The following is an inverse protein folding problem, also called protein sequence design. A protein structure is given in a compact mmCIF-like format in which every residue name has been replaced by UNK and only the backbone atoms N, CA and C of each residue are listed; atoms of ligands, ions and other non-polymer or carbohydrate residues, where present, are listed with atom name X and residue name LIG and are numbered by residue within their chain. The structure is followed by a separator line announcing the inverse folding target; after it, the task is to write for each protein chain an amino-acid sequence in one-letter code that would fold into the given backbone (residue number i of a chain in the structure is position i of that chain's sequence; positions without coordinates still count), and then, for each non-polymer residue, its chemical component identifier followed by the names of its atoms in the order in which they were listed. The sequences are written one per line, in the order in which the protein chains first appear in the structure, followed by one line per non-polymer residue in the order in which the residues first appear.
data_IF_446380568438
#
_entry.id   IF_446380568438
#
_cell.length_a   1.000
_cell.length_b   1.000
_cell.length_c   1.000
_cell.angle_alpha   90.00
_cell.angle_beta   90.00
_cell.angle_gamma   90.00
#
_symmetry.space_group_name_H-M   'P 1'
#
loop_
_entity.id
_entity.type
_entity.pdbx_description
1 polymer ?
#
# COMPACT_ATOMS: atom_id res chain seq x y z
N UNK A 1 -0.17 -3.80 -14.71
CA UNK A 1 0.12 -5.56 -14.74
C UNK A 1 -1.29 -6.22 -15.06
N UNK A 2 -2.36 -5.13 -15.34
CA UNK A 2 -3.99 -5.43 -15.55
C UNK A 2 -4.68 -4.47 -14.45
N UNK A 3 -5.66 -4.91 -14.30
CA UNK A 3 -6.56 -4.27 -12.60
C UNK A 3 -5.81 -4.40 -11.64
N UNK A 4 -6.77 -4.14 -10.43
CA UNK A 4 -6.04 -4.32 -9.61
C UNK A 4 -6.31 -5.56 -9.27
N UNK A 5 -5.42 -5.64 -8.24
CA UNK A 5 -4.82 -7.31 -7.76
C UNK A 5 -3.97 -7.89 -8.85
N UNK A 6 -4.09 -7.68 -9.71
CA UNK A 6 -2.94 -7.88 -10.95
C UNK A 6 -1.29 -7.86 -10.59
N UNK A 7 -0.59 -8.79 -10.46
CA UNK A 7 0.26 -8.75 -9.58
C UNK A 7 1.96 -9.46 -10.47
N UNK A 8 2.75 -9.21 -9.65
CA UNK A 8 4.02 -10.12 -10.34
C UNK A 8 4.75 -10.42 -9.06
N UNK A 9 5.35 -11.25 -8.88
CA UNK A 9 6.38 -12.13 -7.68
C UNK A 9 7.54 -11.93 -8.24
N UNK A 10 8.34 -11.38 -7.70
CA UNK A 10 10.30 -11.13 -7.71
C UNK A 10 10.83 -11.79 -6.37
N UNK A 11 11.26 -13.07 -6.54
CA UNK A 11 12.91 -13.64 -5.49
C UNK A 11 13.77 -12.76 -5.83
N UNK A 12 13.36 -11.62 -4.33
CA UNK A 12 14.38 -10.77 -4.55
C UNK A 12 15.07 -10.40 -2.82
N UNK A 13 15.78 -10.25 -2.61
CA UNK A 13 16.82 -10.33 -1.44
C UNK A 13 17.25 -9.21 -0.89
N UNK A 14 16.63 -8.27 0.48
CA UNK A 14 17.32 -7.03 0.63
C UNK A 14 17.12 -7.36 1.98
N UNK A 15 18.34 -6.40 2.66
CA UNK A 15 17.91 -6.28 4.76
C UNK A 15 17.73 -4.71 5.12
N UNK A 16 17.19 -4.75 5.77
CA UNK A 16 16.51 -3.30 6.53
C UNK A 16 18.19 -2.99 6.94
N UNK A 17 18.11 -1.91 6.05
CA UNK A 17 19.34 -0.91 6.65
C UNK A 17 19.30 0.81 6.81
N UNK A 18 19.71 0.83 8.07
CA UNK A 18 19.22 2.15 8.56
C UNK A 18 20.56 3.27 7.72
N UNK A 19 21.51 2.44 7.11
CA UNK A 19 22.53 2.98 6.31
C UNK A 19 22.38 3.86 5.05
N UNK A 20 20.93 2.91 4.17
CA UNK A 20 20.62 3.66 2.99
C UNK A 20 19.87 5.06 3.42
N UNK A 21 19.98 5.61 2.52
CA UNK A 21 19.77 7.12 2.14
C UNK A 21 18.17 6.87 2.53
N UNK A 22 17.54 7.92 3.08
CA UNK A 22 16.13 8.14 3.57
C UNK A 22 15.31 6.59 4.29
N UNK A 23 16.25 5.70 4.94
CA UNK A 23 15.31 4.24 4.89
C UNK A 23 14.76 3.40 3.91
N UNK A 24 15.51 4.39 2.76
CA UNK A 24 15.04 3.34 1.02
C UNK A 24 16.07 2.00 1.18
N UNK A 25 15.26 0.57 1.30
CA UNK A 25 15.63 -0.29 1.38
C UNK A 25 16.24 -0.74 -0.37
N UNK A 26 15.09 -0.32 -0.92
CA UNK A 26 14.81 -1.02 -2.03
C UNK A 26 13.73 0.01 -3.16
N UNK A 27 13.65 0.04 -4.35
CA UNK A 27 13.17 0.72 -5.44
C UNK A 27 12.58 0.14 -6.53
N UNK A 28 11.19 0.49 -6.81
CA UNK A 28 10.25 -0.19 -7.82
C UNK A 28 10.47 1.14 -9.16
N UNK A 29 10.62 0.52 -10.46
CA UNK A 29 10.64 1.42 -11.49
C UNK A 29 9.41 0.94 -12.05
N UNK A 30 8.56 1.84 -12.64
CA UNK A 30 7.10 1.55 -13.48
C UNK A 30 7.65 2.59 -14.74
N UNK A 31 6.38 3.12 -14.77
CA UNK A 31 6.09 3.92 -16.39
C UNK A 31 5.50 5.16 -16.15
N UNK A 32 5.41 5.53 -15.05
CA UNK A 32 4.27 6.61 -14.54
C UNK A 32 4.41 7.57 -15.58
N UNK A 33 3.22 8.50 -15.94
CA UNK A 33 3.31 9.96 -16.70
C UNK A 33 3.14 10.75 -15.89
N UNK A 34 4.04 11.54 -15.60
CA UNK A 34 3.33 13.09 -14.86
C UNK A 34 1.84 13.56 -14.40
N UNK A 35 0.82 13.68 -13.70
CA UNK A 35 -0.51 13.57 -13.87
C UNK A 35 -1.35 12.39 -14.17
N UNK A 36 -0.65 11.35 -14.27
CA UNK A 36 -1.20 9.94 -14.65
C UNK A 36 -0.77 8.91 -14.34
N UNK A 37 -0.73 8.95 -12.66
CA UNK A 37 0.07 7.98 -11.82
C UNK A 37 -1.23 6.66 -12.17
N UNK A 38 -0.42 5.61 -12.19
CA UNK A 38 -1.18 4.18 -12.18
C UNK A 38 -0.52 3.17 -10.38
N UNK A 39 -0.65 3.90 -9.52
CA UNK A 39 -0.26 3.44 -8.30
C UNK A 39 -0.84 1.79 -7.93
N UNK A 40 0.66 1.63 -8.30
CA UNK A 40 0.96 0.25 -7.16
C UNK A 40 1.01 -0.11 -6.01
N UNK A 41 0.84 -0.78 -5.57
CA UNK A 41 0.87 -1.49 -3.74
C UNK A 41 1.85 -2.83 -3.89
N UNK A 42 2.88 -2.79 -2.71
CA UNK A 42 3.73 -3.63 -2.32
C UNK A 42 3.41 -4.21 -1.37
N UNK A 43 3.64 -5.72 -1.17
CA UNK A 43 4.26 -7.23 -0.38
C UNK A 43 5.33 -7.33 -0.43
N UNK A 44 5.41 -7.62 0.82
CA UNK A 44 6.87 -8.40 1.23
C UNK A 44 7.05 -9.58 2.08
N UNK A 45 7.39 -10.89 1.29
CA UNK A 45 8.00 -11.87 2.07
C UNK A 45 9.23 -11.79 3.36
N UNK A 46 8.64 -11.55 4.55
CA UNK A 46 10.05 -10.88 5.25
C UNK A 46 10.33 -11.45 6.69
N UNK A 47 11.43 -11.84 7.18
CA UNK A 47 11.70 -12.09 8.08
C UNK A 47 12.12 -11.16 9.42
N UNK A 48 11.49 -11.18 10.46
CA UNK A 48 12.08 -10.80 12.06
C UNK A 48 13.33 -11.26 12.69
N UNK A 49 14.25 -12.09 11.84
CA UNK A 49 15.34 -12.46 12.13
C UNK A 49 16.23 -12.83 11.03
N UNK A 50 17.70 -12.75 11.37
CA UNK A 50 18.51 -13.57 10.18
C UNK A 50 17.95 -15.07 10.08
N UNK A 51 17.09 -16.15 11.11
CA UNK A 51 17.23 -16.94 10.59
C UNK A 51 16.14 -17.48 9.74
N UNK A 52 16.03 -17.45 8.31
CA UNK A 52 15.26 -17.69 7.65
C UNK A 52 14.45 -19.18 7.86
N UNK A 53 14.43 -20.00 8.68
CA UNK A 53 14.03 -21.07 8.60
C UNK A 53 12.76 -20.77 9.81
N UNK A 54 12.63 -20.00 10.52
CA UNK A 54 11.61 -19.60 11.58
C UNK A 54 10.96 -17.93 11.23
N UNK A 55 9.16 -18.40 10.89
CA UNK A 55 8.54 -17.36 11.00
C UNK A 55 8.49 -16.24 9.74
N UNK A 56 8.50 -16.46 8.85
CA UNK A 56 9.08 -15.74 7.05
C UNK A 56 7.31 -15.88 6.65
N UNK A 57 6.64 -14.31 6.30
CA UNK A 57 5.30 -14.30 6.47
C UNK A 57 5.24 -12.79 5.30
N UNK A 58 3.74 -13.35 4.85
CA UNK A 58 3.63 -11.76 4.15
C UNK A 58 3.30 -10.67 4.55
N UNK A 59 3.80 -9.19 4.26
CA UNK A 59 3.34 -8.13 4.95
C UNK A 59 3.38 -7.29 3.99
N UNK A 60 2.40 -6.56 4.09
CA UNK A 60 2.03 -4.74 3.38
C UNK A 60 3.40 -4.23 3.63
N UNK A 61 3.71 -3.29 2.92
CA UNK A 61 4.31 -2.05 2.64
C UNK A 61 2.87 -0.86 2.95
N UNK A 62 2.91 -0.28 4.17
CA UNK A 62 2.10 0.53 4.44
C UNK A 62 2.66 1.87 3.52
N UNK A 63 2.14 2.54 2.18
CA UNK A 63 1.96 3.53 1.89
C UNK A 63 1.43 4.94 2.75
N UNK A 64 1.36 6.14 2.00
CA UNK A 64 0.75 7.25 2.29
C UNK A 64 -0.55 7.27 3.01
N UNK A 65 -1.64 6.32 2.03
CA UNK A 65 -2.96 6.36 2.18
C UNK A 65 -3.08 5.01 2.98
N UNK A 66 -2.29 4.10 3.25
CA UNK A 66 -2.59 2.90 4.16
C UNK A 66 -3.35 3.19 5.22
N UNK A 67 -3.53 3.99 5.85
CA UNK A 67 -4.55 4.42 7.35
C UNK A 67 -5.99 5.13 6.77
N UNK A 68 -6.18 5.44 5.65
CA UNK A 68 -7.07 6.88 5.16
C UNK A 68 -8.57 5.64 4.48
N UNK A 69 -9.11 5.37 5.88
CA UNK A 69 -10.13 4.48 5.96
C UNK A 69 -11.25 5.02 4.73
N UNK A 70 -11.49 6.47 3.94
CA UNK A 70 -12.14 7.09 3.43
C UNK A 70 -11.73 6.48 1.67
N UNK A 71 -10.47 6.20 1.17
CA UNK A 71 -9.73 6.41 0.17
C UNK A 71 -9.19 5.15 0.24
N UNK A 72 -9.16 3.99 0.96
CA UNK A 72 -8.32 2.98 0.98
C UNK A 72 -9.14 1.61 1.33
N UNK A 73 -8.94 0.80 0.79
CA UNK A 73 -9.48 -0.35 1.46
C UNK A 73 -8.37 -1.73 1.33
N UNK A 74 -7.71 -2.15 3.07
CA UNK A 74 -6.79 -3.05 2.68
C UNK A 74 -7.29 -4.22 2.52
N UNK A 75 -6.79 -5.71 2.90
CA UNK A 75 -7.02 -6.99 2.95
C UNK A 75 -8.30 -6.88 2.48
N UNK A 76 -8.45 -7.24 1.20
CA UNK A 76 -9.72 -7.46 0.50
C UNK A 76 -9.56 -8.69 -0.56
N UNK A 77 -10.60 -9.21 -0.80
CA UNK A 77 -10.36 -10.55 -1.76
C UNK A 77 -11.20 -10.19 -3.02
N UNK A 78 -10.54 -9.36 -3.75
CA UNK A 78 -11.38 -8.82 -4.61
C UNK A 78 -11.69 -9.54 -5.68
N UNK A 79 -13.16 -9.89 -5.97
CA UNK A 79 -13.50 -10.31 -7.47
C UNK A 79 -14.13 -10.19 -8.70
N UNK A 80 -13.49 -10.38 -9.52
CA UNK A 80 -13.90 -10.11 -11.16
C UNK A 80 -14.93 -11.41 -11.43
N UNK A 81 -16.81 -11.20 -11.93
CA UNK A 81 -16.88 -12.09 -12.01
C UNK A 81 -17.53 -11.80 -13.70
N UNK A 82 -18.37 -12.78 -14.34
CA UNK A 82 -18.69 -12.60 -15.72
C UNK A 82 -20.04 -12.20 -15.90
N UNK A 83 -20.03 -11.13 -15.75
CA UNK A 83 -21.77 -10.50 -16.15
C UNK A 83 -22.24 -11.05 -17.57
N UNK A 84 -23.85 -10.69 -17.89
CA UNK A 84 -24.70 -11.21 -19.09
C UNK A 84 -24.36 -10.21 -20.19
N UNK A 85 -24.25 -8.96 -19.33
CA UNK A 85 -23.60 -7.67 -21.22
C UNK A 85 -21.80 -6.94 -20.70
N UNK A 86 -21.11 -7.10 -19.35
CA UNK A 86 -20.64 -6.66 -18.89
C UNK A 86 -20.07 -7.27 -17.44
N UNK A 87 -18.60 -7.16 -17.28
CA UNK A 87 -17.81 -7.75 -16.26
C UNK A 87 -18.38 -7.04 -14.97
N UNK A 88 -18.04 -7.75 -13.41
CA UNK A 88 -18.35 -7.46 -12.61
C UNK A 88 -18.06 -7.08 -11.72
N UNK A 89 -17.19 -6.46 -10.39
CA UNK A 89 -16.40 -6.56 -9.32
C UNK A 89 -17.24 -6.96 -8.12
N UNK A 90 -16.73 -7.35 -7.05
CA UNK A 90 -16.97 -7.09 -5.49
C UNK A 90 -16.19 -7.71 -4.70
N UNK A 91 -15.78 -7.05 -3.50
CA UNK A 91 -14.97 -7.31 -2.87
C UNK A 91 -15.74 -7.27 -0.70
N UNK A 92 -14.91 -8.22 0.10
CA UNK A 92 -15.47 -8.30 0.92
C UNK A 92 -15.41 -6.83 1.79
N UNK A 93 -16.37 -6.53 2.42
CA UNK A 93 -16.87 -5.20 3.48
C UNK A 93 -17.67 -4.23 2.09
N UNK A 94 -17.74 -4.58 1.24
CA UNK A 94 -18.66 -3.47 -0.09
C UNK A 94 -20.09 -4.25 -0.47
N UNK A 95 -20.71 -2.75 -0.55
CA UNK A 95 -21.91 -3.27 -1.06
C UNK A 95 -22.52 -4.34 -0.69
N UNK A 96 -22.70 -4.93 0.39
CA UNK A 96 -22.95 -6.07 1.14
C UNK A 96 -22.69 -7.38 0.64
N UNK A 97 -21.07 -7.14 -0.12
CA UNK A 97 -20.93 -8.37 -0.72
C UNK A 97 -21.21 -9.15 -2.22
N UNK A 98 -22.35 -7.99 -2.51
CA UNK A 98 -22.99 -8.24 -3.70
C UNK A 98 -21.63 -7.68 -5.11
N UNK A 99 -22.35 -8.53 -6.26
CA UNK A 99 -21.57 -8.05 -7.56
C UNK A 99 -22.16 -6.25 -7.99
N UNK A 100 -21.49 -5.18 -7.97
CA UNK A 100 -21.50 -4.48 -8.97
C UNK A 100 -21.16 -4.89 -10.61
N UNK A 101 -21.69 -4.11 -11.27
CA UNK A 101 -21.67 -4.38 -12.64
C UNK A 101 -20.81 -3.33 -13.18
N UNK A 102 -19.72 -2.89 -14.26
CA UNK A 102 -19.05 -1.98 -14.15
C UNK A 102 -19.63 -1.12 -15.65
N UNK A 103 -19.52 0.02 -15.32
CA UNK A 103 -20.13 1.15 -16.39
C UNK A 103 -19.87 0.97 -17.82
N UNK A 104 -19.84 2.01 -18.19
CA UNK A 104 -18.95 2.44 -19.86
C UNK A 104 -20.14 1.41 -21.40
N UNK A 105 -19.47 1.73 -22.59
CA UNK A 105 -19.48 0.99 -23.78
C UNK A 105 -18.57 0.18 -23.59
N UNK A 106 -18.86 -0.92 -23.39
CA UNK A 106 -17.74 -1.98 -23.52
C UNK A 106 -19.06 -3.35 -24.00
N UNK A 107 -18.27 -4.24 -24.93
CA UNK A 107 -18.42 -5.44 -25.35
C UNK A 107 -18.09 -6.76 -24.14
N UNK A 108 -18.84 -7.41 -23.41
CA UNK A 108 -18.18 -8.40 -22.71
C UNK A 108 -17.11 -9.86 -23.14
N UNK A 109 -15.90 -8.77 -22.52
CA UNK A 109 -14.55 -9.41 -22.97
C UNK A 109 -14.29 -10.68 -21.72
N UNK A 110 -14.42 -11.82 -21.64
CA UNK A 110 -14.23 -12.07 -20.18
C UNK A 110 -13.33 -13.54 -20.82
N UNK A 111 -11.73 -13.22 -20.33
CA UNK A 111 -10.63 -14.13 -20.75
C UNK A 111 -10.75 -15.84 -20.56
N UNK A 112 -11.58 -16.43 -19.73
CA UNK A 112 -12.41 -18.01 -19.96
C UNK A 112 -13.64 -17.96 -21.13
N UNK A 113 -13.83 -17.50 -22.19
CA UNK A 113 -14.28 -17.87 -23.30
C UNK A 113 -13.81 -19.11 -24.19
N UNK A 114 -14.81 -20.48 -24.19
CA UNK A 114 -14.71 -21.36 -24.46
C UNK A 114 -13.90 -21.16 -25.81
N UNK A 115 -12.72 -21.73 -26.13
CA UNK A 115 -11.67 -21.75 -27.55
C UNK A 115 -11.01 -20.78 -27.25
N UNK A 116 -10.24 -20.19 -25.87
CA UNK A 116 -8.67 -20.06 -25.84
C UNK A 116 -8.17 -20.35 -25.24
N UNK A 117 -8.27 -21.90 -24.75
CA UNK A 117 -7.46 -22.35 -23.78
C UNK A 117 -6.85 -22.02 -22.53
N UNK A 118 -7.27 -20.88 -22.09
CA UNK A 118 -6.79 -20.31 -20.39
C UNK A 118 -7.07 -20.84 -19.34
N UNK A 119 -8.18 -22.35 -19.66
CA UNK A 119 -7.88 -23.35 -18.46
C UNK A 119 -6.83 -24.04 -18.65
N UNK A 120 -6.34 -24.10 -19.19
CA UNK A 120 -4.90 -24.35 -19.48
C UNK A 120 -3.65 -23.70 -19.06
N UNK A 121 -3.71 -22.65 -18.68
CA UNK A 121 -2.73 -22.07 -17.98
C UNK A 121 -2.48 -22.55 -16.51
N UNK A 122 -1.24 -22.95 -16.31
CA UNK A 122 -0.68 -23.57 -15.43
C UNK A 122 -0.94 -21.91 -13.80
N UNK A 123 -1.03 -22.84 -12.41
CA UNK A 123 -1.57 -21.75 -11.67
C UNK A 123 -3.16 -21.60 -11.73
N UNK A 124 -3.22 -21.78 -12.52
CA UNK A 124 -4.91 -21.40 -13.11
C UNK A 124 -5.76 -22.36 -12.66
N UNK A 125 -6.25 -23.61 -11.51
CA UNK A 125 -7.09 -24.98 -11.34
C UNK A 125 -8.70 -24.27 -10.94
N UNK A 126 -9.64 -24.42 -11.45
CA UNK A 126 -10.72 -24.97 -10.77
C UNK A 126 -10.97 -25.54 -9.48
N UNK A 127 -11.20 -25.01 -8.97
CA UNK A 127 -11.47 -25.64 -7.61
C UNK A 127 -10.38 -25.75 -6.50
N UNK A 128 -9.51 -25.34 -6.79
CA UNK A 128 -8.15 -25.16 -5.77
C UNK A 128 -8.36 -24.60 -4.02
N UNK A 129 -7.99 -24.96 -3.32
CA UNK A 129 -8.43 -24.80 -1.85
C UNK A 129 -7.85 -23.53 -1.80
N UNK A 130 -8.49 -22.60 -0.71
CA UNK A 130 -8.01 -21.48 -0.22
C UNK A 130 -6.47 -21.50 0.16
N UNK A 131 -5.65 -22.02 0.41
CA UNK A 131 -4.39 -22.07 1.15
C UNK A 131 -3.80 -21.52 1.14
N UNK A 132 -3.58 -21.83 -0.21
CA UNK A 132 -1.97 -21.59 -1.03
C UNK A 132 -1.98 -20.41 -1.99
N UNK A 133 -3.08 -20.29 -2.78
CA UNK A 133 -3.28 -19.37 -4.36
C UNK A 133 -3.71 -18.11 -3.61
N UNK A 134 -3.08 -17.13 -4.13
CA UNK A 134 -3.28 -15.63 -4.02
C UNK A 134 -4.40 -15.24 -5.09
N UNK A 135 -4.51 -16.11 -6.29
CA UNK A 135 -5.40 -15.96 -7.35
C UNK A 135 -5.80 -17.27 -7.53
N UNK A 136 -7.27 -17.58 -7.84
CA UNK A 136 -8.31 -18.15 -7.95
C UNK A 136 -9.41 -18.07 -8.75
N UNK A 137 -9.63 -18.80 -9.76
CA UNK A 137 -10.93 -19.31 -10.57
C UNK A 137 -11.53 -20.03 -10.14
N UNK A 138 -13.28 -19.80 -10.23
CA UNK A 138 -14.12 -20.82 -9.49
C UNK A 138 -14.42 -21.96 -10.49
N UNK A 139 -15.10 -22.50 -9.94
CA UNK A 139 -15.69 -23.94 -11.37
C UNK A 139 -16.08 -23.61 -12.20
N UNK A 140 -16.75 -22.71 -12.54
CA UNK A 140 -18.04 -22.00 -13.78
C UNK A 140 -17.10 -21.38 -14.46
N UNK A 141 -15.32 -21.35 -14.23
CA UNK A 141 -14.70 -20.37 -15.29
C UNK A 141 -14.98 -19.15 -15.26
N UNK A 142 -16.51 -18.10 -14.24
CA UNK A 142 -16.75 -17.00 -14.40
C UNK A 142 -16.64 -15.99 -13.22
N UNK A 143 -15.80 -16.64 -12.22
CA UNK A 143 -15.24 -15.26 -11.42
C UNK A 143 -13.34 -15.81 -11.50
N UNK A 144 -12.91 -14.39 -11.27
CA UNK A 144 -11.32 -14.61 -10.83
C UNK A 144 -11.09 -13.69 -9.16
N UNK A 145 -10.71 -14.47 -8.18
CA UNK A 145 -10.42 -13.88 -7.20
C UNK A 145 -9.21 -13.69 -6.43
N UNK A 146 -8.89 -12.49 -6.74
CA UNK A 146 -7.51 -11.61 -6.22
C UNK A 146 -7.27 -11.54 -4.90
N UNK A 147 -6.80 -12.39 -3.88
CA UNK A 147 -6.53 -11.89 -2.24
C UNK A 147 -6.12 -11.12 -1.54
N UNK A 148 -6.20 -10.73 -0.41
CA UNK A 148 -5.63 -9.50 0.56
C UNK A 148 -5.15 -8.31 -0.46
N UNK A 149 -5.60 -7.97 -1.45
CA UNK A 149 -5.52 -6.61 -1.79
C UNK A 149 -5.85 -5.22 -1.80
N UNK A 150 -4.51 -4.46 -1.02
CA UNK A 150 -5.27 -3.16 -0.59
C UNK A 150 -5.63 -2.34 -1.92
N UNK A 151 -6.48 -1.39 -2.06
CA UNK A 151 -7.09 -0.93 -2.75
C UNK A 151 -7.03 0.69 -2.51
N UNK A 152 -6.98 1.20 -3.58
CA UNK A 152 -6.69 2.62 -3.04
C UNK A 152 -7.23 4.04 -4.17
N UNK A 153 -7.42 5.02 -4.09
CA UNK A 153 -8.26 5.66 -4.75
C UNK A 153 -7.39 5.57 -6.21
N UNK A 154 -7.85 6.01 -7.06
CA UNK A 154 -7.53 6.20 -8.16
C UNK A 154 -7.62 7.73 -8.89
N UNK A 155 -6.74 8.00 -9.25
CA UNK A 155 -6.37 9.62 -9.48
C UNK A 155 -5.03 9.94 -10.43
N UNK A 156 -5.50 11.38 -11.11
CA UNK A 156 -4.45 11.74 -11.87
C UNK A 156 -3.66 13.04 -11.18
N UNK A 157 -3.22 12.79 -9.47
CA UNK A 157 -2.44 13.24 -9.36
C UNK A 157 -1.06 12.80 -8.77
N UNK A 158 -0.31 12.73 -8.85
CA UNK A 158 1.11 12.28 -8.23
C UNK A 158 1.34 12.19 -6.52
N UNK A 159 1.26 13.55 -6.26
CA UNK A 159 1.44 13.76 -4.57
C UNK A 159 -0.35 13.30 -4.05
N UNK A 160 -0.94 12.80 -4.48
CA UNK A 160 -2.16 12.02 -3.55
C UNK A 160 -0.79 10.24 -3.14
N UNK A 161 -0.58 10.25 -3.89
CA UNK A 161 0.58 9.00 -3.43
C UNK A 161 2.06 9.05 -2.89
N UNK A 162 1.90 10.17 -1.54
CA UNK A 162 3.39 10.44 -1.09
C UNK A 162 4.55 9.57 -0.82
N UNK A 163 4.26 8.41 -0.67
CA UNK A 163 5.49 7.10 -0.72
C UNK A 163 4.66 6.00 -0.61
N UNK A 164 5.36 5.08 -0.77
CA UNK A 164 5.19 3.49 0.01
C UNK A 164 3.67 2.91 -1.58
N UNK A 165 4.04 3.69 -2.63
CA UNK A 165 3.34 3.21 -4.18
C UNK A 165 4.13 3.56 -5.04
N UNK A 166 4.21 2.22 -5.99
CA UNK A 166 5.47 2.46 -7.43
C UNK A 166 4.47 3.07 -8.38
N UNK A 167 5.22 3.60 -9.39
CA UNK A 167 4.30 4.00 -10.83
C UNK A 167 3.48 4.93 -10.57
N UNK A 168 4.13 6.18 -9.66
CA UNK A 168 3.62 7.15 -9.59
C UNK A 168 5.03 8.19 -9.61
N UNK A 169 6.24 8.09 -10.23
CA UNK A 169 7.67 8.65 -10.46
C UNK A 169 8.23 8.24 -11.45
N UNK A 170 8.70 9.07 -12.71
CA UNK A 170 9.31 8.61 -13.53
C UNK A 170 10.82 7.62 -12.93
N UNK A 171 11.16 7.02 -13.81
CA UNK A 171 12.06 6.09 -13.83
C UNK A 171 13.74 6.85 -13.47
N UNK A 172 13.60 8.05 -14.36
CA UNK A 172 14.76 8.71 -14.54
C UNK A 172 16.41 7.39 -14.96
N UNK A 173 17.50 7.97 -14.72
CA UNK A 173 18.77 7.57 -15.47
C UNK A 173 19.62 6.44 -14.06
N UNK A 174 19.43 7.01 -13.31
CA UNK A 174 20.21 6.55 -12.06
C UNK A 174 20.16 5.68 -11.57
N UNK A 175 19.65 4.13 -12.02
CA UNK A 175 18.84 3.11 -10.90
C UNK A 175 20.03 2.68 -10.02
N UNK A 176 18.74 2.81 -9.01
CA UNK A 176 19.43 2.13 -7.50
C UNK A 176 20.08 3.06 -6.70
N UNK A 177 19.53 4.25 -7.30
CA UNK A 177 19.70 5.59 -6.29
C UNK A 177 18.40 6.13 -5.68
N UNK A 178 18.45 5.50 -4.63
CA UNK A 178 17.42 6.49 -3.73
C UNK A 178 16.76 8.22 -3.70
N UNK A 179 15.66 8.74 -4.15
CA UNK A 179 14.77 9.50 -4.17
C UNK A 179 14.28 9.77 -3.04
N UNK A 180 14.59 10.90 -1.70
CA UNK A 180 13.77 10.94 -0.90
C UNK A 180 12.40 10.86 -1.15
N UNK A 181 11.68 9.80 -0.30
CA UNK A 181 10.07 9.75 -0.48
C UNK A 181 9.31 10.53 0.21
N UNK A 182 10.17 11.27 1.09
CA UNK A 182 9.44 12.52 1.57
C UNK A 182 8.91 13.61 1.36
N UNK A 183 10.09 14.22 0.11
CA UNK A 183 10.51 15.09 -0.62
C UNK A 183 9.93 15.01 -2.12
N UNK A 184 10.13 13.56 -2.32
CA UNK A 184 9.73 13.52 -3.94
C UNK A 184 8.27 14.27 -4.30
N UNK A 185 8.79 14.91 -5.65
CA UNK A 185 7.31 15.19 -6.56
C UNK A 185 7.33 14.95 -7.94
N UNK A 186 6.39 15.52 -8.79
CA UNK A 186 5.97 14.93 -9.48
C UNK A 186 7.52 15.37 -10.17
N UNK A 187 8.47 16.07 -10.69
CA UNK A 187 9.27 16.59 -11.75
C UNK A 187 10.70 15.29 -10.51
N UNK A 188 10.15 14.63 -9.87
CA UNK A 188 11.33 13.48 -9.25
C UNK A 188 11.74 12.41 -10.04
N UNK A 189 12.84 12.00 -10.32
CA UNK A 189 13.36 10.81 -10.99
C UNK A 189 14.23 9.68 -10.51
N UNK A 190 13.76 8.30 -10.87
CA UNK A 190 14.36 7.91 -9.98
C UNK A 190 13.91 6.83 -9.74
N UNK A 191 12.44 6.17 -10.04
CA UNK A 191 11.62 5.33 -9.24
C UNK A 191 11.10 5.96 -8.28
N UNK A 192 10.66 4.80 -7.20
CA UNK A 192 9.71 4.99 -6.05
C UNK A 192 10.34 3.97 -5.32
N UNK A 193 10.90 4.85 -4.15
CA UNK A 193 11.37 3.78 -2.92
C UNK A 193 10.65 3.29 -1.95
N UNK A 194 11.18 2.38 -1.46
CA UNK A 194 10.36 1.06 -0.36
C UNK A 194 11.63 1.03 0.73
N UNK A 195 10.84 1.41 2.08
CA UNK A 195 11.62 1.29 2.90
C UNK A 195 10.92 0.40 4.26
N UNK A 196 11.30 -1.33 4.82
CA UNK A 196 11.15 -1.83 5.21
C UNK A 196 10.24 -1.13 6.45
N UNK A 197 10.52 -0.50 6.90
CA UNK A 197 9.96 0.41 8.01
C UNK A 197 8.55 0.87 8.17
N UNK A 198 8.30 0.40 7.27
CA UNK A 198 6.47 0.71 6.32
C UNK A 198 5.98 -0.58 6.52
N UNK A 199 6.56 -1.40 7.07
CA UNK A 199 5.71 -3.06 6.97
C UNK A 199 4.68 -3.48 8.49
N UNK A 200 3.71 -3.35 7.76
CA UNK A 200 2.52 -4.09 8.81
C UNK A 200 2.05 -5.13 8.54
N UNK A 201 1.38 -5.72 9.68
CA UNK A 201 0.86 -7.15 9.49
C UNK A 201 -0.52 -7.15 9.22
N UNK A 202 -1.66 -8.27 9.35
CA UNK A 202 -2.95 -8.17 8.60
C UNK A 202 -3.89 -7.16 9.30
N UNK A 203 -3.50 -6.65 10.59
CA UNK A 203 -3.95 -6.14 11.36
C UNK A 203 -3.71 -4.26 10.80
N UNK A 204 -2.93 -4.32 10.13
CA UNK A 204 -2.31 -3.22 9.90
C UNK A 204 -1.65 -2.50 11.22
N UNK A 205 -0.68 -3.70 12.07
CA UNK A 205 0.21 -3.00 13.24
C UNK A 205 1.52 -3.17 12.54
N UNK A 206 2.48 -1.87 13.05
CA UNK A 206 3.36 -1.97 12.31
C UNK A 206 4.73 -3.44 12.54
N UNK A 207 5.86 -3.50 12.03
CA UNK A 207 6.28 -4.84 12.44
C UNK A 207 7.89 -4.75 12.03
N UNK A 208 8.69 -4.72 12.75
CA UNK A 208 10.29 -4.72 12.07
C UNK A 208 10.84 -5.98 11.59
N UNK A 209 11.09 -5.95 10.56
CA UNK A 209 11.36 -6.70 9.66
C UNK A 209 12.85 -6.43 9.76
N UNK A 210 13.94 -7.80 9.80
CA UNK A 210 15.40 -7.36 9.62
C UNK A 210 15.59 -7.63 7.66
N UNK A 211 14.89 -8.57 6.99
CA UNK A 211 15.35 -8.64 5.60
C UNK A 211 13.91 -9.23 4.91
N UNK A 212 13.93 -9.49 3.86
CA UNK A 212 13.20 -9.85 3.07
C UNK A 212 13.97 -10.86 1.67
N UNK A 213 12.86 -11.38 1.19
CA UNK A 213 13.21 -13.03 -0.06
C UNK A 213 12.32 -12.85 -1.08
N UNK A 214 10.78 -12.01 -0.83
CA UNK A 214 10.21 -11.99 -2.16
C UNK A 214 9.81 -10.57 -2.30
N UNK A 215 9.40 -9.80 -3.24
CA UNK A 215 8.67 -8.56 -2.98
C UNK A 215 7.67 -8.79 -4.43
N UNK A 216 6.38 -8.67 -3.47
CA UNK A 216 5.49 -8.54 -4.68
C UNK A 216 4.62 -7.09 -5.26
N UNK A 217 4.79 -7.19 -6.11
CA UNK A 217 4.12 -5.82 -6.47
C UNK A 217 2.59 -6.28 -7.61
N UNK A 218 1.84 -5.13 -7.53
CA UNK A 218 0.47 -5.01 -7.56
C UNK A 218 0.02 -3.99 -8.27
N UNK A 219 -0.97 -3.78 -8.60
CA UNK A 219 -1.94 -3.08 -8.81
C UNK A 219 -2.92 -2.68 -7.88
N UNK A 220 -2.80 -1.21 -7.54
CA UNK A 220 -3.73 -0.63 -6.49
C UNK A 220 -4.53 -0.03 -6.92
N UNK A 221 -4.69 1.33 -7.55
CA UNK A 221 -5.26 2.21 -7.90
C UNK A 221 -6.86 1.40 -8.30
N UNK A 222 -7.81 1.68 -7.66
CA UNK A 222 -9.11 1.56 -8.52
C UNK A 222 -9.87 1.91 -8.03
N UNK A 223 -10.22 3.20 -6.59
CA UNK A 223 -11.19 3.30 -5.87
C UNK A 223 -11.72 4.68 -6.62
N UNK A 224 -13.28 5.33 -6.51
CA UNK A 224 -13.23 6.40 -6.69
C UNK A 224 -12.71 7.11 -5.15
N UNK A 225 -12.61 8.40 -5.69
CA UNK A 225 -11.93 9.84 -4.91
C UNK A 225 -12.73 10.26 -3.76
N UNK A 226 -13.88 9.46 -3.85
CA UNK A 226 -15.22 10.12 -3.00
C UNK A 226 -15.54 9.49 -1.90
N UNK A 227 -14.85 8.25 -1.84
CA UNK A 227 -15.22 7.31 -0.65
C UNK A 227 -15.74 6.29 -0.49
N UNK A 228 -16.87 6.47 -1.57
CA UNK A 228 -17.81 5.16 -1.67
C UNK A 228 -17.35 3.78 -1.79
N UNK A 229 -16.07 3.95 -1.94
CA UNK A 229 -15.45 2.59 -1.81
C UNK A 229 -16.03 1.73 -3.72
N UNK A 230 -16.46 2.91 -4.19
CA UNK A 230 -16.53 1.90 -6.04
C UNK A 230 -15.25 2.20 -6.64
N UNK A 231 -15.65 1.05 -7.79
CA UNK A 231 -14.38 1.45 -8.41
C UNK A 231 -14.80 2.80 -9.44
N UNK A 232 -13.15 3.05 -10.33
CA UNK A 232 -14.09 3.79 -11.07
C UNK A 232 -14.30 3.15 -12.33
N UNK A 233 -15.46 3.83 -12.64
CA UNK A 233 -16.03 3.01 -14.57
C UNK A 233 -15.72 3.74 -15.39
N UNK A 234 -15.52 3.66 -16.85
CA UNK A 234 -15.55 1.88 -17.01
C UNK A 234 -14.03 1.96 -18.39
N UNK A 235 -13.04 1.14 -18.01
CA UNK A 235 -12.46 0.37 -18.87
C UNK A 235 -11.50 -0.18 -17.89
N UNK A 236 -11.56 -0.13 -16.43
CA UNK A 236 -10.50 -0.78 -15.98
C UNK A 236 -9.14 -1.99 -16.09
N UNK A 237 -9.76 -2.65 -16.68
CA UNK A 237 -9.03 -4.05 -17.63
C UNK A 237 -8.30 -3.46 -18.92
N UNK A 238 -6.68 -3.21 -18.22
CA UNK A 238 -6.19 -2.27 -19.20
C UNK A 238 -6.05 -1.00 -19.45
N UNK A 239 -6.99 -0.34 -18.32
CA UNK A 239 -6.59 1.57 -18.64
C UNK A 239 -6.39 1.81 -17.28
N UNK A 240 -6.22 1.29 -16.38
CA UNK A 240 -5.78 1.74 -14.65
C UNK A 240 -4.97 0.19 -14.44
N UNK A 241 -3.45 0.03 -15.27
CA UNK A 241 -3.03 -1.10 -14.73
C UNK A 241 -1.54 -0.32 -14.60
N UNK A 242 -0.72 -0.36 -13.14
CA UNK A 242 0.53 -0.31 -12.70
C UNK A 242 1.31 -0.83 -13.46
N UNK A 243 2.61 -0.12 -13.86
CA UNK A 243 3.78 -0.84 -14.73
C UNK A 243 4.93 -1.34 -13.56
N UNK A 244 5.72 -2.13 -13.75
CA UNK A 244 6.94 -2.62 -12.98
C UNK A 244 7.66 -3.33 -14.79
N UNK A 245 8.84 -1.98 -14.56
CA UNK A 245 10.06 -1.90 -15.14
C UNK A 245 11.74 -2.90 -14.66
N UNK A 246 11.36 -2.80 -13.31
CA UNK A 246 12.27 -3.49 -13.02
C UNK A 246 12.40 -3.14 -11.15
N UNK A 247 12.73 -3.90 -10.56
CA UNK A 247 13.27 -3.82 -8.86
C UNK A 247 14.84 -3.99 -8.94
N UNK A 248 15.10 -2.96 -8.18
CA UNK A 248 16.61 -2.60 -7.54
C UNK A 248 16.73 -2.36 -6.19
N UNK A 249 17.73 -3.09 -5.52
CA UNK A 249 18.21 -2.62 -4.10
C UNK A 249 19.14 -1.32 -4.21
N UNK A 250 19.41 -1.10 -2.99
CA UNK A 250 19.92 0.48 -3.10
C UNK A 250 20.96 0.24 -3.05
N UNK A 251 21.72 1.28 -3.85
CA UNK A 251 23.57 0.90 -3.87
C UNK A 251 23.86 2.39 -2.87
N UNK A 252 23.20 3.54 -2.13
CA UNK A 252 23.73 3.82 -1.39
C UNK A 252 24.06 3.90 -0.01
N UNK A 253 24.89 4.63 0.54
CA UNK A 253 25.34 4.92 1.58
C UNK A 253 25.49 6.23 2.19
N UNK A 254 25.01 6.29 3.81
CA UNK A 254 25.06 7.56 3.64
C UNK A 254 23.79 8.19 4.71
N UNK A 255 23.08 7.43 5.01
CA UNK A 255 21.91 7.10 5.65
C UNK A 255 22.09 7.02 6.88
N UNK A 256 21.50 7.30 8.19
CA UNK A 256 21.21 7.16 9.42
C UNK A 256 19.91 7.04 10.24
N UNK A 257 20.02 6.22 11.27
CA UNK A 257 18.57 6.06 12.21
C UNK A 257 18.02 7.66 12.50
N UNK A 258 17.09 7.53 12.68
CA UNK A 258 16.52 8.79 13.24
C UNK A 258 16.26 9.84 14.24
N UNK A 259 17.03 10.39 14.59
CA UNK A 259 17.67 11.26 15.66
C UNK A 259 16.38 12.54 15.95
N UNK A 260 15.30 13.03 15.03
CA UNK A 260 14.32 13.78 15.31
C UNK A 260 12.79 13.29 15.44
N UNK A 261 12.67 13.06 16.45
CA UNK A 261 11.22 11.90 16.88
C UNK A 261 10.37 12.92 17.09
N UNK A 262 9.08 12.45 16.68
CA UNK A 262 7.65 13.63 17.09
C UNK A 262 7.44 13.17 18.06
N UNK A 263 6.56 14.31 18.94
CA UNK A 263 6.04 14.21 20.20
C UNK A 263 4.62 14.46 20.06
N UNK A 264 4.09 13.56 20.61
CA UNK A 264 2.50 13.58 20.30
C UNK A 264 1.68 13.64 21.36
N UNK A 265 0.49 15.00 21.42
CA UNK A 265 -0.14 15.16 23.00
C UNK A 265 -1.64 14.91 22.76
N UNK A 266 -2.15 14.57 23.81
CA UNK A 266 -3.92 14.19 24.13
C UNK A 266 -3.90 15.72 24.70
N UNK A 267 -4.51 16.41 24.20
CA UNK A 267 -4.36 17.53 24.89
C UNK A 267 -3.20 18.28 26.08
N UNK A 268 -3.33 18.19 26.66
CA UNK A 268 -1.43 18.34 27.22
C UNK A 268 -0.76 16.88 27.76
N UNK A 269 -1.14 16.24 27.71
CA UNK A 269 -0.76 14.76 27.92
C UNK A 269 0.35 14.33 26.15
N UNK A 270 1.62 13.79 27.02
CA UNK A 270 1.97 13.49 26.15
C UNK A 270 2.01 11.70 25.96
N UNK A 271 1.69 11.27 24.87
CA UNK A 271 1.39 9.91 24.08
C UNK A 271 2.63 9.36 23.39
N UNK A 272 3.17 8.40 24.71
CA UNK A 272 4.13 7.28 24.47
C UNK A 272 4.56 7.32 22.71
N UNK A 273 5.52 7.45 22.40
CA UNK A 273 5.74 6.53 21.00
C UNK A 273 6.86 5.15 20.92
N UNK A 274 6.67 4.58 19.73
CA UNK A 274 7.73 3.48 19.46
C UNK A 274 8.23 3.68 18.47
N UNK A 275 9.28 3.25 17.81
CA UNK A 275 9.66 3.42 16.44
C UNK A 275 9.39 1.87 15.74
N UNK A 276 8.87 2.10 14.36
CA UNK A 276 8.11 1.08 14.02
C UNK A 276 7.35 0.03 14.95
N UNK A 277 6.64 0.82 16.15
CA UNK A 277 6.00 0.37 17.13
C UNK A 277 4.41 0.80 17.09
N UNK A 278 3.36 0.54 17.96
CA UNK A 278 2.19 0.43 17.49
C UNK A 278 2.09 1.14 19.38
N UNK A 279 1.27 1.92 20.09
CA UNK A 279 0.78 2.43 20.86
C UNK A 279 -0.69 2.27 21.03
N UNK A 280 -1.06 2.02 21.99
CA UNK A 280 -2.96 1.74 22.27
C UNK A 280 -3.75 3.16 23.03
N UNK A 281 -3.91 3.76 22.44
CA UNK A 281 -4.49 4.97 23.32
C UNK A 281 -6.22 5.25 22.88
N UNK A 282 -6.62 5.05 24.66
CA UNK A 282 -8.12 5.09 24.81
C UNK A 282 -8.20 6.81 24.79
N UNK A 283 -8.95 6.42 23.41
CA UNK A 283 -9.96 8.35 23.56
C UNK A 283 -11.69 8.49 23.52
N UNK A 284 -12.06 9.72 23.71
CA UNK A 284 -13.27 9.85 23.45
C UNK A 284 -13.66 9.74 21.47
N UNK A 285 -14.97 10.11 21.52
CA UNK A 285 -15.56 10.09 20.42
C UNK A 285 -14.88 10.93 18.99
N UNK A 286 -14.70 12.22 19.73
CA UNK A 286 -13.52 13.27 19.31
C UNK A 286 -12.54 13.79 19.51
N UNK A 287 -11.62 13.27 19.80
CA UNK A 287 -10.21 13.76 20.21
C UNK A 287 -9.53 14.59 19.75
N UNK A 288 -8.87 15.61 19.79
CA UNK A 288 -7.41 15.98 19.62
C UNK A 288 -6.29 16.15 19.92
N UNK A 289 -5.68 15.43 18.75
CA UNK A 289 -4.40 15.58 19.43
C UNK A 289 -3.10 16.49 18.48
N UNK A 290 -2.09 17.12 18.91
CA UNK A 290 -1.03 17.90 18.69
C UNK A 290 0.06 17.24 18.27
N UNK A 291 0.86 17.10 17.25
CA UNK A 291 2.01 16.84 16.59
C UNK A 291 3.12 17.66 16.91
N UNK A 292 4.19 17.30 17.07
CA UNK A 292 5.42 18.57 17.10
C UNK A 292 6.76 17.30 16.63
N UNK A 293 7.17 18.46 16.16
CA UNK A 293 8.75 17.66 15.69
C UNK A 293 9.67 18.77 15.25
N UNK A 294 11.08 18.47 15.55
CA UNK A 294 12.26 19.06 14.89
C UNK A 294 12.64 18.93 13.27
N UNK A 295 12.45 17.44 13.03
CA UNK A 295 12.04 16.51 12.14
C UNK A 295 11.72 17.53 10.81
N UNK A 296 12.14 17.53 9.13
CA UNK A 296 12.04 18.44 7.81
C UNK A 296 10.38 17.75 7.76
N UNK A 297 10.18 16.60 7.71
CA UNK A 297 9.40 16.46 7.39
C UNK A 297 8.39 15.83 8.56
N UNK A 298 7.28 16.21 8.72
CA UNK A 298 6.08 15.36 9.31
C UNK A 298 4.97 14.75 8.62
N UNK A 299 4.31 13.77 8.59
CA UNK A 299 3.21 13.35 7.99
C UNK A 299 2.99 12.56 9.73
N UNK A 300 1.11 12.83 8.80
CA UNK A 300 0.16 11.67 9.69
C UNK A 300 -1.07 11.09 8.99
N UNK A 301 -1.02 10.24 9.12
CA UNK A 301 -1.92 9.29 7.58
C UNK A 301 -1.57 9.82 6.34
N UNK A 302 -0.44 10.12 6.25
CA UNK A 302 0.49 10.64 4.36
C UNK A 302 -0.15 12.33 4.28
N UNK A 303 -0.61 12.52 5.29
CA UNK A 303 -0.75 14.07 5.17
C UNK A 303 0.59 14.52 5.70
N UNK A 304 1.04 15.74 4.91
CA UNK A 304 2.07 16.40 5.31
C UNK A 304 1.93 17.47 6.32
N UNK A 305 2.49 17.53 7.61
CA UNK A 305 1.79 18.67 8.60
C UNK A 305 2.83 19.50 9.12
N UNK A 306 2.55 20.83 9.36
CA UNK A 306 3.67 21.73 10.21
C UNK A 306 3.53 21.25 11.38
N UNK A 307 4.41 21.45 11.82
CA UNK A 307 5.13 21.09 12.93
C UNK A 307 4.19 22.37 13.93
N UNK A 308 3.22 21.35 15.35
CA UNK A 308 2.86 22.29 16.02
C UNK A 308 1.22 21.96 15.61
N UNK A 309 0.70 21.63 14.56
CA UNK A 309 -0.83 21.29 13.88
C UNK A 309 -1.40 20.21 14.94
N UNK A 310 -2.71 20.49 14.89
CA UNK A 310 -3.47 19.63 15.37
C UNK A 310 -4.57 18.83 14.75
N UNK A 311 -5.38 18.19 14.81
CA UNK A 311 -5.64 16.98 13.91
C UNK A 311 -7.17 16.51 14.76
N UNK A 312 -8.38 16.36 14.68
CA UNK A 312 -9.40 15.71 15.36
C UNK A 312 -9.37 14.54 14.87
N UNK A 313 -9.75 13.14 15.72
CA UNK A 313 -9.85 12.04 14.99
C UNK A 313 -11.30 11.33 15.70
N UNK A 314 -12.19 11.54 14.70
CA UNK A 314 -13.32 10.39 15.42
C UNK A 314 -13.39 9.43 15.60
N UNK A 315 -13.41 8.62 16.14
CA UNK A 315 -13.49 7.00 16.72
C UNK A 315 -15.06 6.39 17.54
N UNK A 316 -15.51 6.03 16.08
CA UNK A 316 -17.07 5.15 17.01
C UNK A 316 -16.87 4.30 17.75
N UNK A 317 -17.87 4.41 19.30
CA UNK A 317 -17.51 3.62 19.78
C UNK A 317 -17.12 2.10 19.62
N UNK A 318 -16.41 0.98 20.64
CA UNK A 318 -16.43 -0.39 20.13
C UNK A 318 -15.32 -0.46 18.99
N UNK A 319 -15.05 0.98 17.79
CA UNK A 319 -13.90 0.87 17.11
C UNK A 319 -12.57 1.30 17.05
N UNK A 320 -12.39 0.69 16.40
CA UNK A 320 -10.76 0.72 16.29
C UNK A 320 -10.15 1.86 15.58
N UNK A 321 -9.49 3.09 15.27
CA UNK A 321 -8.76 3.82 14.14
C UNK A 321 -7.31 4.08 14.31
N UNK A 322 -6.74 3.49 12.95
CA UNK A 322 -5.06 3.76 13.13
C UNK A 322 -5.09 5.02 12.88
N UNK A 323 -3.64 5.84 13.10
CA UNK A 323 -2.90 6.83 13.04
C UNK A 323 -1.21 6.88 13.12
N UNK A 324 -1.12 6.73 11.85
CA UNK A 324 0.37 6.59 11.84
C UNK A 324 1.11 8.48 11.56
N UNK A 325 2.00 8.38 12.43
CA UNK A 325 3.24 9.57 12.21
C UNK A 325 4.26 8.97 11.77
N UNK A 326 4.83 10.02 11.14
CA UNK A 326 6.00 9.57 10.29
C UNK A 326 6.60 11.02 10.78
N UNK A 327 8.65 11.01 11.01
CA UNK A 327 9.09 11.69 10.78
C UNK A 327 10.32 11.60 10.40
N UNK A 328 10.90 12.59 9.40
CA UNK A 328 11.92 12.53 8.44
C UNK A 328 13.19 13.38 8.44
N UNK A 329 14.16 13.51 8.53
CA UNK A 329 14.99 14.55 8.24
C UNK A 329 16.33 14.34 7.50
N UNK A 330 16.84 14.88 6.21
CA UNK A 330 18.01 14.96 5.41
C UNK A 330 17.79 13.95 5.06
N UNK A 331 19.35 13.05 5.36
CA UNK A 331 19.38 11.67 4.83
C UNK A 331 18.97 10.78 5.78
N UNK A 332 18.12 10.96 6.98
CA UNK A 332 18.28 9.79 7.35
C UNK A 332 16.68 9.00 8.03
N UNK A 333 16.88 7.96 7.82
CA UNK A 333 15.33 6.71 8.18
C UNK A 333 14.60 7.61 8.65
N UNK A 334 13.41 7.36 8.53
CA UNK A 334 12.29 7.66 9.31
C UNK A 334 11.97 7.14 10.43
N UNK A 335 11.34 8.02 11.60
CA UNK A 335 10.63 7.66 12.95
C UNK A 335 9.38 7.09 12.32
N UNK A 336 8.73 5.69 12.50
CA UNK A 336 7.25 5.73 12.41
C UNK A 336 7.07 4.90 13.33
N UNK A 337 5.65 5.41 14.04
CA UNK A 337 4.63 5.20 15.00
C UNK A 337 3.43 4.91 14.52
N UNK A 338 2.74 3.62 15.02
CA UNK A 338 1.08 3.77 15.39
C UNK A 338 0.50 4.16 16.51
N UNK A 339 -0.60 4.79 16.21
CA UNK A 339 -1.44 4.91 17.34
C UNK A 339 -2.72 4.74 17.25
N UNK A 340 -3.09 3.07 17.66
CA UNK A 340 -4.41 2.50 17.91
C UNK A 340 -5.06 3.49 18.89
N UNK A 341 -6.17 3.70 18.67
CA UNK A 341 -7.07 4.64 18.93
C UNK A 341 -8.59 3.93 19.17
N UNK A 342 -8.88 3.49 21.02
CA UNK A 342 -9.95 2.33 20.84
C UNK A 342 -11.46 3.75 21.64
N UNK A 343 -12.18 4.33 21.23
CA UNK A 343 -12.98 4.44 22.03
C UNK A 343 -14.08 3.19 22.98
N UNK A 344 -14.10 3.32 23.83
CA UNK A 344 -14.60 2.48 24.84
C UNK A 344 -15.85 2.54 25.23
#
# INVERSE_FOLDING_TARGET
MGAAGGYVDYDFRVSNKSTNPYGVDFIVYGNAFNGNPEAGAVKVFGYKTADETKGGKWYDLAGSLYYDTAVTRNNRNLIYGKGSKRLNYKYNGYNNNNFVEFGGSSTLWWPLNPGKDYDTINGINAGMPFEEELVRVNAAHDEITYKDVCLVKDTDTNGDYQFGYFDVHGNGSNYGTAINPYTANNSSQGGDGYDLSWAVDENGEPVVLDHITKVRAYTAAALKTDGSGAFTTASIFGETSAEVCGIYGVNGTGGKAATKLPTVKKGDTVVPTQNMGVETVSVDANTTFTFTTQADNLYVNGEKLTSGSNRNFNVISGSTRYVQVITQSGTEAPYVTVLKLTNR
#
